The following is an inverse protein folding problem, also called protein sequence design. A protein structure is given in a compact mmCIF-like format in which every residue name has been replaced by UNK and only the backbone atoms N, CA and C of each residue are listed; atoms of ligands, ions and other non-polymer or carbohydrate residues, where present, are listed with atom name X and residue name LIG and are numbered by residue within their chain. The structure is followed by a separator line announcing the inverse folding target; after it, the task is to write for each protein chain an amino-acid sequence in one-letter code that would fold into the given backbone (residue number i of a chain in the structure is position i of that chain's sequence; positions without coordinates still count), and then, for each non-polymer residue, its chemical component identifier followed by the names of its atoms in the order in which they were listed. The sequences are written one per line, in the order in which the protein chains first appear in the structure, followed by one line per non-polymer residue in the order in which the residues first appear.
data_IF_241821144999
#
_entry.id   IF_241821144999
#
_cell.length_a   1.000
_cell.length_b   1.000
_cell.length_c   1.000
_cell.angle_alpha   90.00
_cell.angle_beta   90.00
_cell.angle_gamma   90.00
#
_symmetry.space_group_name_H-M   'P 1'
#
loop_
_entity.id
_entity.type
_entity.pdbx_description
1 polymer ?
#
# COMPACT_ATOMS: atom_id res chain seq x y z
N UNK A 1 -13.44 17.01 -2.62
CA UNK A 1 -13.41 15.68 -1.95
C UNK A 1 -12.19 14.64 -2.63
N UNK A 2 -11.58 13.81 -2.22
CA UNK A 2 -10.74 13.15 -3.00
C UNK A 2 -11.59 11.65 -3.31
N UNK A 3 -11.21 11.52 -4.52
CA UNK A 3 -12.05 9.83 -4.46
C UNK A 3 -10.83 9.00 -4.48
N UNK A 4 -11.42 8.16 -3.19
CA UNK A 4 -10.41 6.96 -3.43
C UNK A 4 -10.01 5.93 -4.35
N UNK A 5 -9.04 5.80 -4.74
CA UNK A 5 -8.47 5.26 -6.24
C UNK A 5 -8.38 3.71 -5.64
N UNK A 6 -9.37 2.84 -6.30
CA UNK A 6 -9.73 1.48 -6.34
C UNK A 6 -9.68 1.03 -7.93
N UNK A 7 -8.95 -0.52 -7.66
CA UNK A 7 -8.14 -1.37 -8.90
C UNK A 7 -8.64 -2.82 -8.38
N UNK A 8 -8.72 -3.79 -9.29
CA UNK A 8 -8.55 -5.33 -8.87
C UNK A 8 -7.08 -5.25 -9.79
N UNK A 9 -6.61 -6.31 -9.42
CA UNK A 9 -5.93 -7.71 -9.29
C UNK A 9 -5.97 -8.65 -9.29
N UNK A 10 -5.77 -9.79 -10.68
CA UNK A 10 -6.18 -11.47 -10.05
C UNK A 10 -4.80 -12.00 -9.61
N UNK A 11 -4.98 -12.99 -8.87
CA UNK A 11 -3.57 -13.65 -8.35
C UNK A 11 -3.60 -15.16 -9.39
N UNK A 12 -2.29 -14.88 -9.90
CA UNK A 12 -2.07 -16.09 -10.64
C UNK A 12 -1.98 -17.38 -9.70
N UNK A 13 -1.75 -18.55 -10.36
CA UNK A 13 -1.69 -19.72 -9.42
C UNK A 13 -0.37 -19.97 -9.08
N UNK A 14 0.70 -19.04 -8.52
CA UNK A 14 1.88 -18.92 -7.91
C UNK A 14 1.77 -17.78 -6.88
N UNK A 15 0.43 -17.42 -6.50
CA UNK A 15 0.29 -16.20 -5.65
C UNK A 15 0.93 -14.96 -5.54
N UNK A 16 0.82 -15.02 -7.48
CA UNK A 16 1.92 -13.44 -7.63
C UNK A 16 0.80 -13.00 -8.01
N UNK A 17 0.59 -11.34 -7.94
CA UNK A 17 -0.06 -9.89 -8.92
C UNK A 17 0.48 -9.22 -9.35
N UNK A 18 -0.06 -8.55 -10.54
CA UNK A 18 0.37 -6.89 -10.94
C UNK A 18 -0.25 -5.75 -9.79
N UNK A 19 0.60 -4.64 -9.46
CA UNK A 19 0.04 -4.05 -9.38
C UNK A 19 -0.44 -3.15 -10.33
N UNK A 20 -1.96 -2.42 -9.84
CA UNK A 20 -2.46 -1.64 -11.03
C UNK A 20 -2.03 -0.64 -11.56
N UNK A 21 -2.16 0.19 -12.81
CA UNK A 21 -1.63 1.34 -13.19
C UNK A 21 -1.93 2.63 -12.47
N UNK A 22 -3.09 2.50 -12.20
CA UNK A 22 -3.71 3.57 -11.01
C UNK A 22 -2.91 3.91 -9.49
N UNK A 23 -2.80 2.51 -9.12
CA UNK A 23 -2.21 2.13 -7.16
C UNK A 23 -0.85 2.51 -7.65
N UNK A 24 -0.20 1.99 -8.58
CA UNK A 24 1.11 2.25 -8.79
C UNK A 24 1.52 3.63 -9.37
N UNK A 25 0.52 4.26 -10.07
CA UNK A 25 0.87 6.17 -10.21
C UNK A 25 0.39 7.03 -8.49
N UNK A 26 -0.65 6.43 -7.76
CA UNK A 26 -0.63 6.66 -6.74
C UNK A 26 0.21 6.93 -5.33
N UNK A 27 0.45 5.55 -5.68
CA UNK A 27 1.90 5.24 -4.92
C UNK A 27 3.37 5.70 -5.30
N UNK A 28 3.67 6.07 -6.27
CA UNK A 28 4.53 6.54 -6.83
C UNK A 28 6.10 5.99 -7.00
N UNK A 29 5.44 4.26 -7.38
CA UNK A 29 6.53 3.32 -6.88
C UNK A 29 6.81 2.91 -8.70
N UNK A 30 8.28 2.80 -8.34
CA UNK A 30 9.30 2.38 -9.63
C UNK A 30 9.54 0.74 -9.54
N UNK A 31 10.20 0.86 -10.93
CA UNK A 31 10.91 -0.37 -10.90
C UNK A 31 11.53 -0.73 -9.45
N UNK A 32 11.57 -2.35 -9.24
CA UNK A 32 12.46 -2.65 -7.59
C UNK A 32 12.09 -2.19 -6.24
N UNK A 33 11.21 -1.29 -6.46
CA UNK A 33 10.81 -0.77 -4.98
C UNK A 33 9.98 -2.12 -4.34
N UNK A 34 10.53 -2.34 -3.32
CA UNK A 34 10.30 -2.78 -2.23
C UNK A 34 7.71 -1.95 -1.73
N UNK A 35 7.34 -2.72 -1.43
CA UNK A 35 6.32 -2.74 -0.75
C UNK A 35 6.02 -3.35 0.45
N UNK A 36 5.69 -2.66 1.31
CA UNK A 36 5.15 -2.95 2.97
C UNK A 36 3.49 -2.80 2.68
N UNK A 37 3.24 -4.51 3.19
CA UNK A 37 1.86 -4.95 3.58
C UNK A 37 1.87 -4.69 5.26
N UNK A 38 0.72 -4.64 5.55
CA UNK A 38 0.18 -4.63 6.88
C UNK A 38 -1.21 -4.88 7.00
N UNK A 39 -1.50 -6.12 7.67
CA UNK A 39 -3.31 -5.95 8.13
C UNK A 39 -3.68 -5.30 9.16
N UNK A 40 -4.70 -4.80 9.30
CA UNK A 40 -5.26 -3.56 10.63
C UNK A 40 -6.48 -5.17 10.91
N UNK A 41 -6.70 -4.71 12.33
CA UNK A 41 -7.61 -5.63 13.12
C UNK A 41 -8.85 -5.86 12.30
N UNK A 42 -9.47 -5.20 11.12
CA UNK A 42 -10.79 -5.04 10.63
C UNK A 42 -10.56 -5.83 9.54
N UNK A 43 -9.24 -6.80 9.37
CA UNK A 43 -9.19 -7.58 8.07
C UNK A 43 -8.62 -6.80 7.30
N UNK A 44 -8.94 -5.50 6.94
CA UNK A 44 -8.34 -4.41 5.88
C UNK A 44 -6.39 -4.52 5.68
N UNK A 45 -6.22 -5.06 4.08
CA UNK A 45 -5.00 -4.89 4.11
C UNK A 45 -4.58 -3.66 3.72
N UNK A 46 -3.61 -3.44 3.99
CA UNK A 46 -2.80 -1.51 3.72
C UNK A 46 -1.87 -1.92 3.13
N UNK A 47 -1.84 -1.32 1.74
CA UNK A 47 -0.04 -1.68 0.61
C UNK A 47 0.36 -0.32 0.94
N UNK A 48 1.39 -0.20 1.29
CA UNK A 48 2.45 1.46 1.45
C UNK A 48 3.90 0.96 0.65
N UNK A 49 4.41 2.02 -0.38
CA UNK A 49 5.93 2.20 -0.27
C UNK A 49 7.06 2.00 0.84
N UNK A 50 7.72 0.91 0.75
CA UNK A 50 8.37 0.28 2.15
C UNK A 50 9.33 1.28 2.22
N UNK A 51 9.69 2.00 2.62
CA UNK A 51 10.60 3.06 3.29
C UNK A 51 12.05 2.28 3.19
N UNK A 52 12.84 2.71 2.77
CA UNK A 52 14.68 1.75 3.55
C UNK A 52 14.85 2.04 4.93
N UNK A 53 14.33 2.85 5.28
CA UNK A 53 14.67 3.13 6.88
C UNK A 53 14.30 2.34 7.66
N UNK A 54 15.35 1.83 7.85
CA UNK A 54 15.78 0.91 9.07
C UNK A 54 15.95 1.86 10.42
N UNK A 55 14.34 1.25 10.89
CA UNK A 55 14.35 1.91 12.27
C UNK A 55 13.65 3.39 11.98
N UNK A 56 12.08 3.10 12.14
CA UNK A 56 11.46 4.08 13.59
C UNK A 56 9.61 3.28 13.95
N UNK A 57 9.56 3.34 14.68
CA UNK A 57 8.23 2.40 15.56
C UNK A 57 7.19 2.73 14.73
N UNK A 58 5.79 2.63 14.90
CA UNK A 58 4.64 2.67 14.66
C UNK A 58 3.88 4.28 14.67
N UNK A 59 4.71 4.91 13.25
CA UNK A 59 4.02 6.35 13.67
C UNK A 59 2.44 5.97 13.15
N UNK A 60 1.50 5.86 14.26
CA UNK A 60 0.17 5.66 13.59
C UNK A 60 -0.20 7.57 13.65
N UNK A 61 0.41 8.20 12.80
CA UNK A 61 0.04 9.77 12.68
C UNK A 61 -1.75 10.05 12.53
N UNK A 62 -1.86 10.08 13.77
CA UNK A 62 -3.46 10.51 13.80
C UNK A 62 -3.72 11.66 13.14
N UNK A 63 -4.13 11.59 11.58
CA UNK A 63 -4.75 12.43 10.60
C UNK A 63 -5.97 13.10 11.58
N UNK A 64 -5.40 14.13 12.10
CA UNK A 64 -6.44 15.32 12.61
C UNK A 64 -7.78 15.03 12.55
N UNK A 65 -8.38 15.01 13.73
CA UNK A 65 -9.85 15.42 14.30
C UNK A 65 -9.92 17.02 13.96
N UNK A 66 -11.02 16.77 13.09
CA UNK A 66 -11.66 18.11 12.98
C UNK A 66 -12.84 18.53 14.06
#
# INVERSE_FOLDING_TARGET
MSTPIADHSTLTDRYQTTVPASIRRALKLKRRDRIHYSVRSNGEVVFSRASNETKHGPVMVNFLNF
#
